data_IF_337044116238
#
_entry.id   IF_337044116238
#
_cell.length_a   1.000
_cell.length_b   1.000
_cell.length_c   1.000
_cell.angle_alpha   90.00
_cell.angle_beta   90.00
_cell.angle_gamma   90.00
#
_symmetry.space_group_name_H-M   'P 1'
#
loop_
_entity.id
_entity.type
_entity.pdbx_description
1 polymer ?
#
# COMPACT_ATOMS: atom_id res chain seq x y z
N UNK A 1 -12.31 -13.93 9.48
CA UNK A 1 -12.51 -12.19 9.47
C UNK A 1 -13.26 -11.83 8.23
N UNK A 2 -14.19 -10.62 8.34
CA UNK A 2 -14.96 -10.26 7.39
C UNK A 2 -13.99 -9.14 6.81
N UNK A 3 -14.20 -8.99 5.55
CA UNK A 3 -14.36 -8.36 4.84
C UNK A 3 -14.86 -7.14 3.78
N UNK A 4 -14.74 -5.86 4.21
CA UNK A 4 -16.00 -5.38 2.50
C UNK A 4 -14.92 -5.22 1.32
N UNK A 5 -15.17 -5.15 0.32
CA UNK A 5 -14.43 -4.15 -1.17
C UNK A 5 -15.89 -3.61 -1.62
N UNK A 6 -15.12 -2.03 -2.02
CA UNK A 6 -16.27 -1.55 -2.76
C UNK A 6 -14.89 -0.95 -3.96
N UNK A 7 -16.09 -0.91 -5.43
CA UNK A 7 -15.27 -0.67 -6.60
C UNK A 7 -16.45 0.21 -7.06
N UNK A 8 -15.60 1.40 -7.67
CA UNK A 8 -16.70 2.05 -8.73
C UNK A 8 -15.99 2.26 -10.16
N UNK A 9 -16.47 2.32 -11.06
CA UNK A 9 -15.86 2.36 -12.22
C UNK A 9 -16.84 4.25 -13.03
N UNK A 10 -15.76 4.76 -13.24
CA UNK A 10 -16.21 6.78 -13.60
C UNK A 10 -16.09 7.16 -15.03
N UNK A 11 -16.45 7.19 -16.24
CA UNK A 11 -16.15 7.45 -17.20
C UNK A 11 -16.81 8.93 -17.53
N UNK A 12 -15.87 9.77 -18.50
CA UNK A 12 -15.96 10.56 -19.43
C UNK A 12 -15.83 10.80 -21.04
N UNK A 13 -16.86 11.17 -21.21
CA UNK A 13 -17.15 11.47 -22.55
C UNK A 13 -18.10 11.27 -23.17
N UNK A 14 -18.68 12.07 -24.18
CA UNK A 14 -19.94 12.64 -24.74
C UNK A 14 -20.63 11.32 -24.97
N UNK A 15 -20.65 10.03 -25.18
CA UNK A 15 -21.16 8.66 -25.31
C UNK A 15 -20.77 8.13 -24.11
N UNK A 16 -19.89 8.60 -22.89
CA UNK A 16 -19.58 7.41 -22.07
C UNK A 16 -20.66 6.84 -21.29
N UNK A 17 -20.07 5.67 -20.98
CA UNK A 17 -21.50 4.84 -20.11
C UNK A 17 -20.99 3.99 -19.68
N UNK A 18 -21.35 3.68 -18.46
CA UNK A 18 -20.91 2.51 -17.43
C UNK A 18 -21.83 1.71 -16.95
N UNK A 19 -22.18 0.36 -17.39
CA UNK A 19 -22.76 -0.64 -16.24
C UNK A 19 -22.05 -1.51 -15.62
N UNK A 20 -22.86 -2.20 -14.80
CA UNK A 20 -22.18 -3.42 -13.34
C UNK A 20 -23.30 -4.31 -14.35
N UNK A 21 -22.83 -5.68 -14.34
CA UNK A 21 -23.53 -6.65 -14.24
C UNK A 21 -22.93 -7.77 -13.32
N UNK A 22 -23.91 -7.86 -12.49
CA UNK A 22 -23.72 -9.08 -12.00
C UNK A 22 -23.83 -10.28 -11.57
N UNK A 23 -23.03 -11.51 -11.84
CA UNK A 23 -23.53 -12.37 -11.80
C UNK A 23 -23.72 -13.52 -10.88
N UNK A 24 -24.49 -14.50 -10.99
CA UNK A 24 -25.28 -15.22 -10.05
C UNK A 24 -23.91 -15.75 -9.09
N UNK A 25 -22.83 -16.15 -9.24
CA UNK A 25 -21.00 -16.32 -8.73
C UNK A 25 -21.24 -15.31 -8.02
N UNK A 26 -21.42 -14.23 -7.25
CA UNK A 26 -21.08 -13.55 -6.27
C UNK A 26 -19.90 -12.48 -7.14
N UNK A 27 -19.70 -12.63 -8.42
CA UNK A 27 -18.68 -11.91 -9.46
C UNK A 27 -19.58 -10.72 -9.90
N UNK A 28 -19.09 -9.86 -10.57
CA UNK A 28 -19.76 -8.63 -11.11
C UNK A 28 -18.40 -8.15 -12.44
N UNK A 29 -19.46 -7.91 -13.56
CA UNK A 29 -18.37 -7.25 -14.70
C UNK A 29 -18.44 -5.96 -14.99
N UNK A 30 -17.66 -4.88 -14.50
CA UNK A 30 -17.82 -3.48 -14.92
C UNK A 30 -17.54 -3.19 -16.52
N UNK A 31 -19.00 -2.67 -17.21
CA UNK A 31 -18.11 -2.71 -18.72
C UNK A 31 -18.18 -0.77 -18.70
N UNK A 32 -17.19 -0.47 -19.24
CA UNK A 32 -16.94 1.10 -20.05
C UNK A 32 -17.01 1.20 -21.10
N UNK A 33 -17.96 2.17 -21.79
CA UNK A 33 -17.96 2.31 -23.23
C UNK A 33 -18.19 3.51 -23.82
N UNK A 34 -18.14 3.80 -24.84
CA UNK A 34 -17.90 5.31 -25.52
C UNK A 34 -17.12 6.70 -24.94
N UNK A 35 -16.12 5.95 -23.72
CA UNK A 35 -15.93 6.75 -23.14
C UNK A 35 -14.03 7.41 -23.87
N UNK A 36 -13.48 8.97 -23.40
CA UNK A 36 -12.55 9.36 -23.68
C UNK A 36 -11.53 8.80 -22.11
N UNK A 37 -11.84 9.03 -21.29
CA UNK A 37 -11.33 8.60 -19.80
C UNK A 37 -11.98 7.61 -19.34
N UNK A 38 -11.25 6.23 -18.58
CA UNK A 38 -12.05 5.92 -17.47
C UNK A 38 -10.97 5.62 -16.09
N UNK A 39 -11.67 5.53 -15.08
CA UNK A 39 -11.07 5.71 -13.91
C UNK A 39 -11.59 4.36 -13.07
N UNK A 40 -11.14 3.54 -12.25
CA UNK A 40 -11.55 2.54 -11.46
C UNK A 40 -10.91 2.83 -10.57
N UNK A 41 -11.73 2.99 -9.44
CA UNK A 41 -11.68 3.12 -7.69
C UNK A 41 -11.99 2.14 -7.22
N UNK A 42 -11.02 2.12 -6.16
CA UNK A 42 -11.93 0.81 -4.92
C UNK A 42 -11.07 1.36 -3.48
N UNK A 43 -12.07 0.73 -2.08
CA UNK A 43 -11.53 0.32 -1.12
C UNK A 43 -12.30 -0.58 -0.46
N UNK A 44 -11.47 -1.10 0.70
CA UNK A 44 -11.40 -2.05 1.24
C UNK A 44 -11.13 -2.10 2.99
N UNK A 45 -11.97 -2.44 3.56
CA UNK A 45 -11.62 -2.31 5.12
C UNK A 45 -12.46 -4.09 5.49
N UNK A 46 -11.42 -4.36 6.43
CA UNK A 46 -11.53 -5.57 7.62
C UNK A 46 -12.25 -5.28 8.77
N UNK A 47 -13.15 -6.12 9.59
CA UNK A 47 -13.22 -6.01 10.84
C UNK A 47 -12.03 -6.05 12.14
N UNK A 48 -11.08 -5.88 11.00
CA UNK A 48 -9.93 -5.83 12.49
C UNK A 48 -9.70 -4.40 13.09
N UNK A 49 -9.63 -4.69 14.32
CA UNK A 49 -9.43 -3.19 15.15
C UNK A 49 -8.30 -3.65 15.98
N UNK A 50 -7.38 -3.06 16.31
CA UNK A 50 -5.80 -3.16 17.13
C UNK A 50 -6.32 -2.84 18.49
N UNK A 51 -7.02 -1.87 18.44
CA UNK A 51 -7.38 -1.54 20.01
C UNK A 51 -8.66 -1.94 20.90
N UNK A 52 -9.56 -3.38 19.99
CA UNK A 52 -10.29 -3.73 20.39
C UNK A 52 -10.05 -5.05 20.88
N UNK A 53 -8.48 -5.04 21.37
CA UNK A 53 -7.80 -6.23 22.12
C UNK A 53 -8.60 -6.20 23.30
N UNK A 54 -8.96 -5.29 23.98
CA UNK A 54 -8.90 -4.62 25.64
C UNK A 54 -10.24 -5.71 25.92
N UNK A 55 -10.56 -5.90 27.56
CA UNK A 55 -12.19 -6.63 28.54
C UNK A 55 -13.12 -5.90 27.95
N UNK A 56 -13.79 -4.36 27.45
CA UNK A 56 -14.37 -3.86 27.12
C UNK A 56 -15.05 -4.30 25.67
N UNK A 57 -14.10 -5.07 24.67
CA UNK A 57 -14.49 -5.53 23.63
C UNK A 57 -13.81 -6.81 23.70
N UNK A 58 -14.22 -7.86 25.00
CA UNK A 58 -14.17 -8.83 25.35
C UNK A 58 -12.74 -9.51 24.56
N UNK A 59 -11.73 -8.94 24.19
CA UNK A 59 -10.53 -9.48 23.46
C UNK A 59 -10.62 -9.56 22.29
N UNK A 60 -11.95 -9.19 21.35
CA UNK A 60 -11.97 -9.52 19.60
C UNK A 60 -11.46 -8.86 19.04
N UNK A 61 -10.63 -8.12 18.81
CA UNK A 61 -9.83 -7.15 17.63
C UNK A 61 -10.69 -7.37 16.25
N UNK A 62 -12.18 -6.70 17.67
CA UNK A 62 -13.09 -6.84 16.09
C UNK A 62 -13.79 -5.49 16.07
N UNK A 63 -14.07 -4.70 14.70
CA UNK A 63 -14.86 -3.73 14.63
C UNK A 63 -16.01 -3.35 13.66
N UNK A 64 -17.20 -2.88 13.73
CA UNK A 64 -18.01 -2.85 12.82
C UNK A 64 -17.39 -2.13 11.42
N UNK A 65 -17.37 -2.35 10.17
CA UNK A 65 -16.87 -2.28 8.85
C UNK A 65 -18.72 -1.13 8.26
N UNK A 66 -17.75 0.12 8.21
CA UNK A 66 -18.92 1.19 8.10
C UNK A 66 -19.03 1.09 6.75
N UNK A 67 -20.13 1.02 6.08
CA UNK A 67 -20.58 1.24 4.70
C UNK A 67 -20.52 2.53 4.58
N UNK A 68 -20.62 3.59 5.31
CA UNK A 68 -21.11 5.10 4.73
C UNK A 68 -19.46 5.62 4.94
N UNK A 69 -18.76 4.84 5.84
CA UNK A 69 -17.00 5.52 5.58
C UNK A 69 -16.34 4.86 4.14
N UNK A 70 -16.63 3.94 3.80
CA UNK A 70 -15.85 3.17 2.43
C UNK A 70 -16.82 4.03 1.62
N UNK A 71 -18.24 4.48 1.23
CA UNK A 71 -18.64 5.34 0.24
C UNK A 71 -18.11 6.83 1.01
N UNK A 72 -18.12 7.25 1.70
CA UNK A 72 -17.32 8.55 1.76
C UNK A 72 -16.34 8.56 0.94
N UNK A 73 -15.25 7.54 1.35
CA UNK A 73 -13.92 7.77 0.41
C UNK A 73 -14.07 7.11 -0.89
N UNK A 74 -14.85 6.02 -1.67
CA UNK A 74 -15.02 6.10 -2.45
C UNK A 74 -14.95 7.36 -3.50
N UNK A 75 -16.59 7.96 -3.19
CA UNK A 75 -16.93 9.12 -3.41
C UNK A 75 -15.94 10.52 -3.17
N UNK A 76 -15.18 10.38 -2.81
CA UNK A 76 -14.17 11.84 -2.59
C UNK A 76 -13.21 11.51 -3.71
N UNK A 77 -12.67 10.67 -3.44
CA UNK A 77 -11.81 9.24 -4.71
C UNK A 77 -12.26 8.97 -6.20
N UNK A 78 -13.48 9.37 -6.40
CA UNK A 78 -14.30 9.05 -7.79
C UNK A 78 -14.09 10.37 -8.47
N UNK A 79 -13.73 10.26 -9.64
CA UNK A 79 -14.08 11.91 -10.91
C UNK A 79 -15.31 11.49 -10.75
N UNK A 80 -16.49 12.69 -11.27
CA UNK A 80 -17.87 13.26 -11.71
C UNK A 80 -18.11 13.57 -12.94
N UNK A 81 -18.77 13.90 -13.91
CA UNK A 81 -18.67 14.47 -14.76
C UNK A 81 -18.67 16.34 -14.44
N UNK A 82 -19.47 16.52 -13.26
CA UNK A 82 -19.12 17.85 -12.49
C UNK A 82 -17.88 18.34 -11.95
N UNK A 83 -16.91 17.57 -11.39
CA UNK A 83 -15.49 17.10 -11.22
C UNK A 83 -14.93 16.36 -11.83
N UNK A 84 -14.38 16.45 -13.22
CA UNK A 84 -13.37 15.95 -13.95
C UNK A 84 -11.99 15.69 -13.46
N UNK A 85 -11.45 17.00 -12.35
CA UNK A 85 -9.61 16.73 -11.85
C UNK A 85 -9.41 16.64 -10.83
N UNK A 86 -10.09 15.30 -10.64
CA UNK A 86 -10.01 14.14 -9.20
C UNK A 86 -8.84 14.08 -9.63
N UNK A 87 -8.06 13.50 -10.77
CA UNK A 87 -6.68 12.18 -10.69
C UNK A 87 -5.39 13.48 -10.49
N UNK A 88 -5.40 14.81 -10.65
CA UNK A 88 -4.28 15.27 -10.74
C UNK A 88 -4.05 15.62 -9.27
N UNK A 89 -5.20 16.58 -8.60
CA UNK A 89 -5.23 16.73 -7.32
C UNK A 89 -5.38 15.20 -6.17
N UNK A 90 -5.43 14.18 -6.54
CA UNK A 90 -5.43 12.96 -6.32
C UNK A 90 -3.78 12.11 -6.48
N UNK A 91 -3.51 12.71 -7.41
CA UNK A 91 -1.47 12.25 -7.72
C UNK A 91 -0.79 13.45 -7.09
N UNK A 92 -1.40 14.23 -6.37
CA UNK A 92 -0.56 15.45 -6.08
C UNK A 92 -0.31 15.08 -4.18
N UNK A 93 -1.47 14.57 -3.99
CA UNK A 93 -1.79 14.30 -2.66
C UNK A 93 -0.85 13.50 -2.18
N UNK A 94 -1.09 12.44 -3.22
CA UNK A 94 -0.32 10.85 -2.93
C UNK A 94 1.21 10.98 -2.92
N UNK A 95 2.04 11.81 -4.00
CA UNK A 95 3.35 12.50 -4.07
C UNK A 95 3.68 13.33 -2.56
N UNK A 96 2.73 14.05 -2.34
CA UNK A 96 3.15 14.78 -1.13
C UNK A 96 2.77 13.51 0.08
N UNK A 97 2.19 13.17 0.14
CA UNK A 97 2.30 12.27 1.33
C UNK A 97 3.53 11.20 1.21
N UNK A 98 3.86 10.39 -0.07
CA UNK A 98 4.41 9.67 -0.14
C UNK A 98 6.22 9.97 0.12
N UNK A 99 6.45 11.67 0.05
CA UNK A 99 7.52 12.24 -0.22
C UNK A 99 7.24 12.22 1.41
N UNK A 100 6.88 12.82 2.24
CA UNK A 100 6.31 13.23 3.55
C UNK A 100 7.12 12.10 4.67
N UNK A 101 6.64 10.89 3.77
CA UNK A 101 6.85 9.52 4.46
C UNK A 101 8.89 8.82 4.10
N UNK A 102 9.32 9.22 2.93
CA UNK A 102 10.40 9.07 2.54
C UNK A 102 11.32 10.07 3.51
N UNK A 103 11.11 11.24 3.87
CA UNK A 103 11.78 11.88 4.51
C UNK A 103 13.41 12.62 3.25
N UNK A 104 13.93 13.67 3.95
CA UNK A 104 14.55 14.53 2.95
C UNK A 104 15.89 13.25 2.50
N UNK A 105 16.26 12.25 3.53
CA UNK A 105 17.39 11.59 2.68
C UNK A 105 17.72 11.52 1.27
N UNK A 106 19.04 11.39 0.52
CA UNK A 106 19.03 11.27 -0.79
C UNK A 106 20.81 10.53 -0.27
N UNK A 107 21.01 9.62 -0.89
CA UNK A 107 22.49 8.60 -1.24
C UNK A 107 22.67 9.22 -2.82
N UNK A 108 23.76 9.02 -3.14
CA UNK A 108 24.51 9.27 -4.32
C UNK A 108 25.83 8.61 -4.23
N UNK A 109 26.52 7.60 -4.75
CA UNK A 109 27.09 6.31 -4.81
C UNK A 109 27.85 7.05 -5.82
N UNK A 110 27.73 8.17 -6.94
CA UNK A 110 28.79 8.65 -8.22
C UNK A 110 27.95 7.26 -9.12
N UNK A 111 26.59 7.40 -9.21
CA UNK A 111 25.78 6.33 -9.58
C UNK A 111 25.41 7.36 -11.27
N UNK A 112 25.32 6.67 -12.55
CA UNK A 112 24.47 7.22 -14.13
C UNK A 112 23.88 6.56 -14.09
N UNK A 113 22.19 6.99 -14.30
CA UNK A 113 21.37 5.85 -15.20
C UNK A 113 21.22 5.69 -16.01
N UNK A 114 21.00 3.98 -15.84
CA UNK A 114 21.21 3.20 -17.33
C UNK A 114 19.81 3.03 -17.89
N UNK A 115 19.18 3.50 -18.98
CA UNK A 115 18.04 3.04 -19.85
C UNK A 115 18.08 2.61 -20.52
N UNK A 116 19.19 1.98 -20.91
CA UNK A 116 19.81 0.89 -22.51
C UNK A 116 19.79 -0.44 -21.79
N UNK A 117 19.38 -0.66 -20.95
CA UNK A 117 19.08 -2.17 -19.95
C UNK A 117 18.07 -2.27 -18.97
N UNK A 118 17.40 -3.50 -19.15
CA UNK A 118 16.29 -3.32 -17.99
C UNK A 118 16.90 -3.62 -16.37
N UNK A 119 16.09 -3.41 -15.43
CA UNK A 119 16.73 -4.05 -14.22
C UNK A 119 16.99 -5.16 -14.24
N UNK A 120 16.63 -6.51 -14.60
CA UNK A 120 16.92 -7.72 -14.65
C UNK A 120 18.17 -7.92 -15.48
N UNK A 121 18.47 -7.73 -16.40
CA UNK A 121 19.53 -7.45 -16.98
C UNK A 121 20.61 -6.78 -16.31
N UNK A 122 20.47 -6.03 -15.64
CA UNK A 122 21.25 -5.32 -14.56
C UNK A 122 21.79 -6.13 -13.66
N UNK A 123 21.06 -6.73 -13.09
CA UNK A 123 20.89 -7.62 -11.77
C UNK A 123 21.52 -8.69 -12.36
N UNK A 124 21.37 -9.35 -13.72
CA UNK A 124 22.03 -10.52 -14.09
C UNK A 124 23.51 -10.11 -14.74
N UNK A 125 23.64 -9.40 -15.05
CA UNK A 125 25.18 -9.10 -15.14
C UNK A 125 26.43 -8.37 -14.03
N UNK A 126 25.37 -8.71 -12.79
CA UNK A 126 26.08 -8.01 -11.23
C UNK A 126 27.37 -8.96 -11.23
N UNK A 127 28.11 -8.10 -10.65
CA UNK A 127 29.13 -8.96 -10.13
C UNK A 127 30.18 -8.36 -9.07
N UNK A 128 30.16 -8.80 -7.86
CA UNK A 128 30.51 -8.34 -6.10
C UNK A 128 31.86 -7.68 -6.31
N UNK A 129 32.68 -8.20 -7.17
CA UNK A 129 34.17 -7.79 -6.74
C UNK A 129 34.37 -6.57 -8.20
N UNK A 130 33.24 -6.20 -8.74
CA UNK A 130 33.29 -4.97 -9.86
C UNK A 130 31.96 -3.98 -9.35
N UNK A 131 31.01 -4.50 -9.04
CA UNK A 131 29.95 -3.39 -8.40
C UNK A 131 29.02 -2.98 -9.69
N UNK A 132 28.07 -2.27 -9.33
CA UNK A 132 27.08 -1.37 -10.27
C UNK A 132 26.66 -0.19 -9.56
N UNK A 133 26.88 0.82 -9.33
CA UNK A 133 26.72 2.19 -8.33
C UNK A 133 24.98 2.66 -8.72
N UNK A 134 24.97 1.97 -10.09
CA UNK A 134 23.01 2.34 -10.60
C UNK A 134 22.27 1.25 -9.87
N UNK A 135 22.93 0.09 -9.96
CA UNK A 135 22.42 -0.74 -9.35
C UNK A 135 22.08 -0.74 -7.81
N UNK A 136 23.09 -0.91 -7.10
CA UNK A 136 23.50 -0.54 -5.64
C UNK A 136 22.73 0.64 -4.76
N UNK A 137 22.42 1.67 -5.52
CA UNK A 137 21.36 3.07 -5.46
C UNK A 137 20.47 2.55 -5.86
N UNK A 138 19.70 1.74 -7.10
CA UNK A 138 18.07 0.83 -6.93
C UNK A 138 17.85 0.24 -5.91
N UNK A 139 18.86 0.00 -5.69
CA UNK A 139 18.63 -1.34 -4.49
C UNK A 139 18.57 -0.82 -3.28
N UNK A 140 19.62 0.32 -2.58
CA UNK A 140 19.07 0.94 -1.40
C UNK A 140 17.88 1.43 -1.69
N UNK A 141 17.31 2.29 -2.62
CA UNK A 141 16.12 3.09 -2.68
C UNK A 141 14.38 2.48 -2.43
N UNK A 142 15.30 1.33 -3.24
CA UNK A 142 13.66 0.20 -3.36
C UNK A 142 13.28 -0.55 -2.04
N UNK A 143 14.74 -0.73 -1.36
CA UNK A 143 14.36 -0.64 0.47
C UNK A 143 13.16 0.53 1.04
N UNK A 144 13.78 1.66 0.99
CA UNK A 144 13.09 2.57 1.45
C UNK A 144 11.84 2.53 0.50
N UNK A 145 11.48 2.52 -0.67
CA UNK A 145 10.47 2.38 -1.26
C UNK A 145 9.49 1.25 -0.61
N UNK A 146 9.66 -0.08 -0.59
CA UNK A 146 9.54 -0.94 -0.04
C UNK A 146 8.66 -0.68 1.30
N UNK A 147 9.39 -0.42 1.86
CA UNK A 147 8.61 0.36 3.54
C UNK A 147 7.66 1.08 3.69
N UNK A 148 7.93 2.33 2.78
CA UNK A 148 6.46 3.45 2.39
C UNK A 148 5.60 2.65 2.04
N UNK A 149 5.85 1.83 1.36
CA UNK A 149 4.35 0.69 0.55
C UNK A 149 3.47 0.05 1.69
N UNK A 150 4.54 -0.34 2.89
CA UNK A 150 3.93 -1.65 3.55
C UNK A 150 3.88 -1.28 5.27
N UNK A 151 4.44 -0.04 5.51
CA UNK A 151 4.56 0.43 6.90
C UNK A 151 3.36 1.21 7.44
N UNK A 152 2.69 2.24 6.35
CA UNK A 152 1.95 3.12 7.03
C UNK A 152 0.01 2.38 7.10
N UNK A 153 -0.10 3.06 8.34
CA UNK A 153 -1.48 2.36 8.65
C UNK A 153 -1.41 1.63 10.47
N UNK A 154 -2.27 0.58 10.44
CA UNK A 154 -2.52 0.17 11.95
C UNK A 154 -1.57 -0.83 12.35
N UNK A 155 -0.69 -1.81 11.24
CA UNK A 155 -0.13 -3.25 11.35
C UNK A 155 1.27 -2.77 10.84
N UNK A 156 2.50 -2.92 11.73
CA UNK A 156 3.71 -2.84 11.04
C UNK A 156 3.89 -3.58 9.84
N UNK A 157 5.10 -3.40 9.01
CA UNK A 157 5.44 -4.22 7.97
C UNK A 157 5.86 -5.89 8.35
N UNK A 158 5.09 -7.15 7.83
CA UNK A 158 5.37 -8.43 7.92
C UNK A 158 6.67 -8.44 6.76
N UNK A 159 6.49 -10.01 6.77
CA UNK A 159 7.53 -10.81 6.91
C UNK A 159 7.65 -10.81 4.89
N UNK A 160 6.53 -9.76 4.72
CA UNK A 160 6.26 -9.70 3.18
C UNK A 160 5.82 -8.22 3.12
N UNK A 161 5.84 -7.53 3.79
CA UNK A 161 5.12 -6.50 3.85
C UNK A 161 3.59 -6.19 3.58
N UNK A 162 3.13 -5.90 2.78
CA UNK A 162 1.63 -6.02 2.53
C UNK A 162 1.17 -7.42 1.25
N UNK A 163 2.19 -7.48 0.97
CA UNK A 163 2.21 -8.14 -0.37
C UNK A 163 2.20 -9.59 -0.34
N UNK A 164 1.13 -10.28 -0.97
CA UNK A 164 0.85 -11.77 -0.82
C UNK A 164 0.03 -11.90 -1.66
N UNK A 165 0.92 -13.43 -2.27
CA UNK A 165 0.05 -14.01 -3.38
C UNK A 165 -1.56 -15.02 -2.92
N UNK A 166 -0.79 -15.56 -2.04
CA UNK A 166 -1.41 -16.97 -1.22
C UNK A 166 -2.46 -16.23 -0.19
N UNK A 167 -3.29 -17.34 0.08
CA UNK A 167 -3.88 -17.14 1.27
C UNK A 167 -3.49 -17.69 2.32
N UNK A 168 -2.44 -18.75 2.34
CA UNK A 168 -1.34 -19.18 3.34
C UNK A 168 -0.44 -18.74 2.33
N UNK A 169 0.71 -18.08 3.42
CA UNK A 169 2.27 -17.74 3.25
C UNK A 169 3.05 -18.68 4.18
N UNK A 170 4.17 -18.57 3.20
CA UNK A 170 5.66 -19.18 3.74
C UNK A 170 5.25 -18.57 5.42
N UNK A 171 5.62 -19.71 6.47
CA UNK A 171 6.15 -18.68 7.77
C UNK A 171 4.58 -17.93 8.35
N UNK A 172 3.61 -17.98 7.80
CA UNK A 172 2.10 -17.35 8.42
C UNK A 172 2.52 -15.99 7.84
N UNK A 173 3.79 -15.33 7.33
CA UNK A 173 4.15 -14.37 7.14
C UNK A 173 4.62 -13.49 8.97
N UNK A 174 5.15 -13.97 9.60
CA UNK A 174 5.57 -14.05 10.87
C UNK A 174 6.73 -13.90 10.70
N UNK A 175 7.32 -12.92 12.20
CA UNK A 175 8.80 -12.65 12.12
C UNK A 175 8.92 -12.48 13.77
N UNK A 176 10.95 -13.48 14.01
CA UNK A 176 11.07 -13.23 14.96
C UNK A 176 12.64 -12.07 15.04
N UNK A 177 12.90 -12.18 14.22
CA UNK A 177 14.35 -10.90 13.85
C UNK A 177 14.01 -10.14 12.41
N UNK A 178 13.46 -10.73 11.49
CA UNK A 178 12.56 -10.11 10.73
C UNK A 178 11.81 -8.75 10.75
N UNK A 179 10.96 -8.72 12.20
CA UNK A 179 10.29 -7.77 11.97
C UNK A 179 10.99 -6.28 12.60
N UNK A 180 12.31 -6.55 13.21
CA UNK A 180 13.48 -5.43 13.40
C UNK A 180 14.41 -5.27 12.46
N UNK A 181 14.26 -5.84 11.46
CA UNK A 181 15.17 -6.00 10.55
C UNK A 181 14.50 -5.11 9.08
N UNK A 182 12.88 -5.21 8.95
CA UNK A 182 12.35 -4.32 8.36
C UNK A 182 12.44 -2.87 8.86
N UNK A 183 13.14 -2.53 9.71
CA UNK A 183 12.95 -1.17 10.26
C UNK A 183 14.37 -0.24 10.27
N UNK A 184 15.30 -1.58 10.34
CA UNK A 184 17.16 -0.65 10.93
C UNK A 184 17.41 0.17 10.15
N UNK A 185 16.89 0.39 8.97
CA UNK A 185 17.39 1.80 7.92
C UNK A 185 16.32 2.84 8.36
N UNK A 186 14.92 2.77 9.02
CA UNK A 186 14.23 3.98 8.54
C UNK A 186 14.50 4.93 9.16
N UNK A 187 14.82 4.79 10.49
CA UNK A 187 15.37 6.15 11.28
C UNK A 187 16.27 6.96 10.81
N UNK A 188 17.62 5.70 10.02
CA UNK A 188 18.69 6.29 9.50
C UNK A 188 19.09 6.67 8.26
N UNK A 189 17.58 6.97 7.81
CA UNK A 189 17.54 7.24 6.38
C UNK A 189 16.28 8.38 6.64
N UNK A 190 15.44 9.10 8.13
CA UNK A 190 14.92 9.54 7.95
C UNK A 190 13.65 9.44 7.42
N UNK A 191 12.65 8.19 7.63
CA UNK A 191 11.98 7.71 7.10
C UNK A 191 11.19 8.12 8.39
N UNK A 192 9.30 8.68 8.20
CA UNK A 192 8.41 8.88 9.06
C UNK A 192 7.55 7.60 9.17
N UNK A 193 8.32 6.50 9.21
CA UNK A 193 7.58 5.14 9.30
C UNK A 193 7.76 4.27 10.57
N UNK A 194 8.04 4.63 11.53
CA UNK A 194 8.58 3.51 12.49
C UNK A 194 6.96 3.17 13.71
N UNK A 195 6.21 4.85 13.78
CA UNK A 195 5.31 4.55 14.80
C UNK A 195 4.28 3.46 14.89
N UNK A 196 3.75 2.93 13.53
CA UNK A 196 3.07 1.29 13.66
C UNK A 196 3.72 0.18 14.43
N UNK A 197 5.13 0.19 14.10
CA UNK A 197 5.71 -0.98 14.93
C UNK A 197 5.65 -0.53 16.46
N UNK A 198 5.75 0.62 16.84
CA UNK A 198 5.59 1.15 18.68
C UNK A 198 4.29 0.68 19.05
N UNK A 199 3.12 1.41 18.10
CA UNK A 199 2.29 1.22 18.52
C UNK A 199 1.72 -0.20 18.49
N UNK A 200 2.23 -1.13 17.94
CA UNK A 200 2.21 -2.97 17.70
C UNK A 200 2.83 -3.37 19.09
N UNK A 201 4.25 -3.07 19.16
CA UNK A 201 4.68 -3.20 20.62
C UNK A 201 4.23 -2.73 21.70
N UNK A 202 3.56 -1.66 21.91
CA UNK A 202 2.91 -1.21 22.95
C UNK A 202 1.72 -1.85 23.13
N UNK A 203 0.61 -2.31 22.30
CA UNK A 203 -0.44 -3.11 22.47
C UNK A 203 -0.59 -4.46 22.34
N UNK A 204 0.86 -4.85 22.30
CA UNK A 204 1.21 -6.44 22.15
C UNK A 204 1.89 -6.87 23.50
N UNK A 205 2.43 -5.90 24.30
CA UNK A 205 2.82 -6.09 25.28
C UNK A 205 1.91 -6.21 26.87
N UNK A 206 0.76 -5.19 26.49
CA UNK A 206 -0.27 -5.61 27.52
C UNK A 206 -1.13 -6.95 28.09
N UNK A 207 -0.97 -7.43 26.62
CA UNK A 207 -1.19 -8.99 26.30
C UNK A 207 -0.50 -10.56 27.09
N UNK A 208 0.85 -9.91 27.89
CA UNK A 208 1.91 -10.77 27.88
C UNK A 208 2.18 -10.89 29.55
N UNK A 209 0.61 -11.08 30.34
CA UNK A 209 1.37 -11.07 31.75
C UNK A 209 -0.19 -12.08 32.62
#
# INVERSE_FOLDING_TARGET
>A
MAYKLFARASAIGPSANVTCSPEETGNATLIVTGATEAWITWVGDTEYDMDAGDVTHSFSFRKIISDSRLLGILNTASPSSASPSTYSSLLSAHINSYNSFLGSFSLSLGQTPDSSQSTDELKAAYQTDKGNPYLEWVLFNYGRYLLTGSAPGVLPANLQGKWASDTSNPWSADSNINIQMNYWFAEMTNMDLVTPLFDYIEVSAFFSF
#
